data_IF_395301658662
#
_entry.id   IF_395301658662
#
_cell.length_a   1.000
_cell.length_b   1.000
_cell.length_c   1.000
_cell.angle_alpha   90.00
_cell.angle_beta   90.00
_cell.angle_gamma   90.00
#
_symmetry.space_group_name_H-M   'P 1'
#
loop_
_entity.id
_entity.type
_entity.pdbx_description
1 polymer ?
#
# COMPACT_ATOMS: atom_id res chain seq x y z
N UNK A 1 -0.15 3.16 16.15
CA UNK A 1 0.44 4.54 15.70
C UNK A 1 -0.80 5.47 15.13
N UNK A 2 -0.84 6.87 15.87
CA UNK A 2 -2.01 7.50 15.10
C UNK A 2 -0.95 8.80 14.61
N UNK A 3 -1.70 9.45 13.45
CA UNK A 3 -0.80 10.20 12.85
C UNK A 3 -1.10 11.68 12.89
N UNK A 4 -0.75 12.70 13.16
CA UNK A 4 -1.12 14.71 13.45
C UNK A 4 -1.97 14.64 11.97
N UNK A 5 -2.66 15.65 12.08
CA UNK A 5 -3.87 15.84 11.12
C UNK A 5 -4.51 14.67 9.94
N UNK A 6 -4.71 13.08 10.73
CA UNK A 6 -4.80 11.97 9.50
C UNK A 6 -6.11 11.12 10.65
N UNK A 7 -6.67 10.89 9.99
CA UNK A 7 -7.94 9.73 11.07
C UNK A 7 -7.45 8.31 10.35
N UNK A 8 -6.21 8.33 9.55
CA UNK A 8 -5.56 6.83 9.46
C UNK A 8 -4.47 6.45 10.40
N UNK A 9 -4.03 5.63 10.32
CA UNK A 9 -2.98 5.01 11.57
C UNK A 9 -2.64 3.78 11.22
N UNK A 10 -1.42 3.25 11.89
CA UNK A 10 -0.70 1.95 11.83
C UNK A 10 -0.72 1.11 13.31
N UNK A 11 -0.75 0.25 13.46
CA UNK A 11 -0.92 -0.71 14.41
C UNK A 11 0.27 -1.94 14.44
N UNK A 12 0.92 -2.07 15.16
CA UNK A 12 1.59 -3.05 15.35
C UNK A 12 1.09 -4.03 16.67
N UNK A 13 1.48 -5.44 15.87
CA UNK A 13 1.08 -6.82 16.84
C UNK A 13 2.46 -7.52 17.17
N UNK A 14 2.30 -8.13 18.08
CA UNK A 14 3.62 -9.10 18.04
C UNK A 14 2.81 -10.30 18.32
N UNK A 15 2.90 -11.48 17.63
CA UNK A 15 2.01 -12.61 17.42
C UNK A 15 3.14 -13.66 17.74
N UNK A 16 2.51 -14.61 18.79
CA UNK A 16 3.44 -16.31 18.52
C UNK A 16 3.02 -17.00 17.54
N UNK A 17 3.70 -17.53 17.16
CA UNK A 17 2.84 -18.95 15.90
C UNK A 17 3.92 -20.12 16.11
N UNK A 18 3.32 -20.96 16.81
CA UNK A 18 3.93 -22.27 17.63
C UNK A 18 5.83 -21.91 17.78
N UNK A 19 5.59 -20.84 18.34
CA UNK A 19 7.13 -20.66 19.22
C UNK A 19 7.95 -19.23 18.45
N UNK A 20 7.63 -19.17 17.12
CA UNK A 20 8.32 -18.14 16.34
C UNK A 20 7.26 -16.63 16.58
N UNK A 21 8.50 -16.15 17.23
CA UNK A 21 8.02 -14.42 16.88
C UNK A 21 7.81 -13.36 15.83
N UNK A 22 6.42 -13.19 15.49
CA UNK A 22 6.41 -12.26 14.54
C UNK A 22 5.72 -11.04 14.87
N UNK A 23 6.51 -10.05 14.30
CA UNK A 23 5.72 -8.90 14.36
C UNK A 23 4.88 -8.00 13.35
N UNK A 24 3.66 -8.28 13.20
CA UNK A 24 2.66 -7.64 11.77
C UNK A 24 2.58 -6.24 12.36
N UNK A 25 2.49 -5.73 11.02
CA UNK A 25 2.52 -4.12 10.86
C UNK A 25 1.37 -3.98 10.19
N UNK A 26 -0.21 -3.21 10.45
CA UNK A 26 -1.13 -2.85 9.45
C UNK A 26 -0.93 -1.51 9.83
N UNK A 27 -1.39 -0.78 8.49
CA UNK A 27 -1.14 0.08 7.73
C UNK A 27 -2.30 0.59 7.30
N UNK A 28 -3.14 1.44 7.14
CA UNK A 28 -3.60 2.71 6.80
C UNK A 28 -3.30 4.08 6.42
N UNK A 29 -3.14 4.32 4.78
CA UNK A 29 -2.01 5.15 4.66
C UNK A 29 -2.92 6.49 4.61
N UNK A 30 -2.31 8.00 4.38
CA UNK A 30 -3.46 8.96 3.85
C UNK A 30 -3.42 8.38 2.61
N UNK A 31 -5.40 8.62 2.55
CA UNK A 31 -5.61 8.96 0.75
C UNK A 31 -5.85 10.22 0.18
N UNK A 32 -6.23 10.04 -1.09
CA UNK A 32 -5.93 11.32 -1.78
C UNK A 32 -7.48 11.70 -1.37
N UNK A 33 -8.20 11.38 -1.01
CA UNK A 33 -9.19 12.34 -0.26
C UNK A 33 -10.12 12.92 -1.94
N UNK A 34 -10.15 12.24 -2.77
CA UNK A 34 -10.83 12.70 -4.22
C UNK A 34 -12.59 11.90 -3.84
N UNK A 35 -13.15 13.54 -4.72
CA UNK A 35 -14.49 13.52 -4.54
C UNK A 35 -15.22 12.93 -5.33
N UNK A 36 -16.10 12.66 -5.62
CA UNK A 36 -16.66 11.97 -6.70
C UNK A 36 -16.60 12.94 -7.62
N UNK A 37 -16.84 14.13 -7.43
CA UNK A 37 -16.79 14.75 -8.79
C UNK A 37 -15.38 15.23 -9.17
N UNK A 38 -14.06 15.28 -8.70
CA UNK A 38 -12.60 15.06 -8.59
C UNK A 38 -12.43 13.95 -9.49
N UNK A 39 -12.95 12.58 -9.18
CA UNK A 39 -13.19 11.22 -9.87
C UNK A 39 -13.31 11.44 -11.23
N UNK A 40 -15.11 12.24 -11.30
CA UNK A 40 -15.64 11.85 -12.94
C UNK A 40 -14.54 13.17 -14.17
N UNK A 41 -14.19 14.25 -13.36
CA UNK A 41 -13.21 15.02 -13.82
C UNK A 41 -12.09 14.42 -14.51
N UNK A 42 -11.21 13.65 -13.58
CA UNK A 42 -10.05 12.91 -13.98
C UNK A 42 -10.69 11.64 -15.47
N UNK A 43 -11.65 11.18 -14.99
CA UNK A 43 -12.11 10.24 -15.70
C UNK A 43 -12.38 10.54 -16.73
N UNK A 44 -12.93 11.71 -17.01
CA UNK A 44 -13.10 11.98 -18.36
C UNK A 44 -12.01 13.05 -19.17
N UNK A 45 -10.75 13.82 -18.54
CA UNK A 45 -9.59 14.10 -18.56
C UNK A 45 -9.31 13.09 -19.49
N UNK A 46 -8.90 11.68 -18.99
CA UNK A 46 -8.14 10.44 -19.77
C UNK A 46 -8.82 10.13 -20.53
N UNK A 47 -9.85 10.18 -21.26
CA UNK A 47 -11.01 10.08 -22.49
C UNK A 47 -10.72 11.23 -23.44
N UNK A 48 -9.85 12.06 -22.98
CA UNK A 48 -10.10 13.13 -24.08
C UNK A 48 -8.80 14.31 -23.83
N UNK A 49 -7.98 13.29 -23.77
CA UNK A 49 -6.11 13.95 -24.01
C UNK A 49 -5.82 14.43 -25.18
N UNK A 50 -5.83 15.96 -24.93
CA UNK A 50 -4.98 16.79 -25.86
C UNK A 50 -4.05 18.09 -25.33
N UNK A 51 -3.08 18.19 -26.08
CA UNK A 51 -1.96 19.10 -25.50
C UNK A 51 -2.41 20.26 -24.41
N UNK A 52 -3.42 20.95 -24.69
CA UNK A 52 -3.73 21.94 -24.21
C UNK A 52 -4.43 21.77 -22.51
N UNK A 53 -4.78 20.90 -22.41
CA UNK A 53 -5.57 20.22 -21.42
C UNK A 53 -4.56 19.29 -20.45
N UNK A 54 -3.23 19.45 -21.24
CA UNK A 54 -2.18 18.59 -19.88
C UNK A 54 -1.93 19.55 -19.17
N UNK A 55 -1.63 20.79 -19.25
CA UNK A 55 -0.62 21.35 -17.92
C UNK A 55 -1.60 22.54 -17.04
N UNK A 56 -3.00 22.55 -17.54
CA UNK A 56 -4.05 23.16 -16.73
C UNK A 56 -4.33 21.80 -15.55
N UNK A 57 -4.22 20.33 -16.12
CA UNK A 57 -4.76 19.76 -15.26
C UNK A 57 -3.15 18.69 -14.42
N UNK A 58 -1.94 19.10 -14.50
CA UNK A 58 -0.57 19.14 -13.91
C UNK A 58 -1.02 20.10 -12.86
N UNK A 59 -1.47 21.33 -12.76
CA UNK A 59 -1.22 22.34 -11.84
C UNK A 59 -2.80 21.56 -11.16
N UNK A 60 -3.65 21.45 -11.23
CA UNK A 60 -5.03 20.45 -10.27
C UNK A 60 -4.52 19.45 -9.86
N UNK A 61 -3.92 18.26 -10.79
CA UNK A 61 -3.22 17.12 -9.76
C UNK A 61 -2.27 17.64 -8.37
N UNK A 62 -1.27 18.74 -9.10
CA UNK A 62 -0.10 18.96 -7.99
C UNK A 62 -0.98 19.65 -6.60
N UNK A 63 -1.99 20.17 -7.20
CA UNK A 63 -2.78 21.05 -6.18
C UNK A 63 -3.79 20.51 -5.32
N UNK A 64 -4.00 19.42 -5.83
CA UNK A 64 -5.20 17.92 -4.69
C UNK A 64 -4.49 16.94 -4.48
N UNK A 65 -3.11 16.55 -5.39
CA UNK A 65 -2.85 15.38 -4.65
C UNK A 65 -1.40 15.61 -3.54
N UNK A 66 -0.89 16.85 -4.23
CA UNK A 66 0.53 17.13 -3.18
C UNK A 66 0.27 16.81 -1.74
N UNK A 67 -0.80 17.64 -0.83
CA UNK A 67 -0.66 17.20 0.37
C UNK A 67 -0.67 16.18 0.81
N UNK A 68 -1.97 15.01 0.00
CA UNK A 68 -1.67 13.58 0.53
C UNK A 68 -0.12 13.48 0.06
N UNK A 69 0.11 13.21 -1.01
CA UNK A 69 1.85 12.77 -0.83
C UNK A 69 2.91 12.80 0.01
N UNK A 70 2.57 14.62 0.51
CA UNK A 70 3.46 14.93 2.10
C UNK A 70 3.20 14.06 2.98
N UNK A 71 1.96 13.48 3.17
CA UNK A 71 1.14 13.35 4.69
C UNK A 71 1.79 11.86 4.65
N UNK A 72 1.44 11.40 3.57
CA UNK A 72 1.76 9.38 3.20
C UNK A 72 3.80 9.49 3.48
N UNK A 73 4.14 10.75 2.73
CA UNK A 73 5.65 10.11 2.72
C UNK A 73 6.47 10.54 4.02
N UNK A 74 5.41 11.11 5.19
CA UNK A 74 6.15 11.19 6.33
C UNK A 74 5.62 10.15 7.83
N UNK A 75 4.43 9.58 7.21
CA UNK A 75 3.46 7.86 7.62
C UNK A 75 4.75 6.98 7.07
N UNK A 76 4.74 7.46 5.76
CA UNK A 76 5.99 5.74 5.40
C UNK A 76 7.35 5.97 6.10
N UNK A 77 7.63 6.94 6.27
CA UNK A 77 9.02 7.46 6.93
C UNK A 77 8.77 6.95 8.16
N UNK A 78 7.98 7.10 9.01
CA UNK A 78 7.64 6.59 10.51
C UNK A 78 7.21 5.21 10.79
N UNK A 79 6.52 4.69 9.57
CA UNK A 79 6.58 2.77 9.58
C UNK A 79 8.17 2.43 9.47
N UNK A 80 9.00 3.14 8.29
CA UNK A 80 9.89 2.38 8.17
C UNK A 80 10.96 2.50 9.42
N UNK A 81 10.80 3.72 10.22
CA UNK A 81 11.73 3.93 11.80
C UNK A 81 10.86 2.15 12.56
N UNK A 82 10.45 2.54 12.48
CA UNK A 82 9.65 1.52 13.13
C UNK A 82 9.93 0.18 13.14
N UNK A 83 9.86 -0.13 11.68
CA UNK A 83 10.50 -1.14 11.11
C UNK A 83 11.83 -2.24 11.71
N UNK A 84 12.48 -0.59 11.53
CA UNK A 84 14.20 -1.12 11.58
C UNK A 84 14.26 -0.82 13.51
N UNK A 85 13.18 -0.62 14.24
CA UNK A 85 13.13 -1.09 15.66
C UNK A 85 13.15 -2.65 16.15
N UNK A 86 12.33 -3.39 15.17
CA UNK A 86 11.93 -4.92 15.39
C UNK A 86 13.16 -5.49 15.56
N UNK A 87 13.34 -6.24 16.74
CA UNK A 87 13.94 -7.47 16.71
C UNK A 87 13.47 -8.81 16.80
N UNK A 88 12.05 -9.23 16.35
CA UNK A 88 11.68 -10.39 15.98
C UNK A 88 12.09 -11.50 14.44
N UNK A 89 12.51 -12.37 14.55
CA UNK A 89 12.71 -13.26 13.30
C UNK A 89 12.20 -12.99 12.14
N UNK A 90 10.69 -12.35 12.55
CA UNK A 90 9.81 -12.39 11.34
C UNK A 90 9.28 -11.09 11.29
N UNK A 91 8.90 -10.29 10.13
CA UNK A 91 8.43 -9.07 10.15
C UNK A 91 7.15 -9.10 8.77
N UNK A 92 6.21 -8.96 9.07
CA UNK A 92 5.46 -9.10 8.28
C UNK A 92 4.47 -7.23 8.68
N UNK A 93 4.28 -6.66 7.27
CA UNK A 93 3.76 -5.50 7.01
C UNK A 93 2.42 -5.27 5.88
N UNK A 94 1.61 -5.46 6.15
CA UNK A 94 0.21 -4.95 5.21
C UNK A 94 -0.53 -3.68 5.39
N UNK A 95 -1.83 -4.15 4.47
CA UNK A 95 -2.95 -2.54 4.71
C UNK A 95 -2.88 -2.13 3.25
N UNK A 96 -3.28 -1.38 3.43
CA UNK A 96 -3.83 -0.33 2.36
C UNK A 96 -2.88 1.15 2.62
N UNK A 97 -1.59 1.16 1.53
CA UNK A 97 -0.84 1.91 1.51
C UNK A 97 -1.15 3.73 0.36
N UNK A 98 -2.23 3.26 0.33
CA UNK A 98 -3.12 4.54 -0.47
C UNK A 98 -2.20 4.36 -1.91
N UNK A 99 -1.43 4.28 -2.28
CA UNK A 99 0.14 4.23 -3.18
C UNK A 99 0.37 3.19 -3.89
N UNK A 100 0.84 3.04 -4.92
CA UNK A 100 1.52 2.20 -5.77
C UNK A 100 2.74 1.17 -5.55
N UNK A 101 2.75 0.14 -5.70
CA UNK A 101 4.29 -0.56 -5.92
C UNK A 101 5.10 0.18 -5.75
N UNK A 102 5.86 1.18 -7.05
CA UNK A 102 6.63 2.07 -7.28
C UNK A 102 6.80 3.68 -6.75
N UNK A 103 5.68 3.80 -6.15
CA UNK A 103 6.02 5.06 -5.09
C UNK A 103 6.60 5.18 -3.84
N UNK A 104 7.34 6.21 -3.99
CA UNK A 104 7.93 6.74 -2.53
C UNK A 104 7.87 6.16 -1.15
N UNK A 105 6.51 5.99 -0.85
CA UNK A 105 5.85 5.78 0.59
C UNK A 105 6.20 3.94 0.46
N UNK A 106 5.81 3.73 -0.90
CA UNK A 106 5.81 1.53 -0.90
C UNK A 106 7.47 1.91 -0.28
N UNK A 107 8.07 2.31 -1.42
CA UNK A 107 9.77 1.69 -1.24
C UNK A 107 10.45 2.29 0.11
N UNK A 108 9.52 3.24 0.93
CA UNK A 108 10.32 3.82 2.18
C UNK A 108 9.82 2.61 3.04
N UNK A 109 8.66 2.23 3.16
CA UNK A 109 7.82 1.15 3.94
C UNK A 109 9.09 -0.09 3.73
N UNK A 110 9.15 -0.25 2.63
CA UNK A 110 9.90 -1.68 2.07
C UNK A 110 11.21 -1.63 2.55
N UNK A 111 11.88 -1.15 1.87
CA UNK A 111 12.90 -0.73 2.63
C UNK A 111 13.63 -2.29 2.41
N UNK A 112 14.36 -3.24 3.61
CA UNK A 112 14.64 -4.37 3.16
C UNK A 112 14.32 -6.13 2.66
N UNK A 113 12.57 -5.16 2.86
CA UNK A 113 11.31 -6.26 3.55
C UNK A 113 11.42 -6.41 1.14
N UNK A 114 10.04 -7.62 1.46
CA UNK A 114 10.37 -8.12 0.17
C UNK A 114 8.61 -8.15 -0.20
N UNK A 115 8.19 -8.01 -1.54
CA UNK A 115 6.78 -8.16 -1.95
C UNK A 115 6.10 -9.16 -2.22
N UNK A 116 5.31 -9.56 -1.33
CA UNK A 116 4.68 -10.85 -1.51
C UNK A 116 3.84 -11.11 -3.07
N UNK A 117 3.46 -9.89 -3.58
CA UNK A 117 2.46 -9.89 -4.73
C UNK A 117 3.42 -10.10 -5.72
N UNK A 118 5.32 -9.20 -5.73
CA UNK A 118 5.67 -9.63 -6.34
C UNK A 118 6.44 -10.74 -6.83
N UNK A 119 6.28 -11.51 -5.75
CA UNK A 119 7.29 -12.39 -5.47
C UNK A 119 6.29 -13.80 -5.68
N UNK A 120 5.23 -13.93 -5.71
CA UNK A 120 4.07 -15.14 -6.08
C UNK A 120 2.80 -14.57 -6.70
N UNK A 121 2.26 -13.51 -6.88
CA UNK A 121 1.08 -12.96 -7.42
C UNK A 121 1.49 -13.04 -8.84
N UNK A 122 0.36 -13.27 -9.79
CA UNK A 122 -0.05 -13.13 -11.36
C UNK A 122 -0.73 -11.86 -11.62
N UNK A 123 -0.06 -11.28 -12.72
CA UNK A 123 -0.97 -10.15 -13.58
C UNK A 123 -0.61 -8.84 -12.59
N UNK A 124 -1.45 -8.09 -13.20
CA UNK A 124 -1.18 -6.33 -12.40
C UNK A 124 -1.70 -5.98 -11.02
N UNK A 125 -2.29 -7.07 -9.97
CA UNK A 125 -2.67 -6.85 -9.05
C UNK A 125 -3.77 -6.43 -8.45
N UNK A 126 -4.41 -5.62 -9.02
CA UNK A 126 -5.51 -4.47 -8.96
C UNK A 126 -5.79 -4.78 -7.78
N UNK A 127 -6.10 -3.99 -6.47
CA UNK A 127 -6.98 -4.01 -5.15
C UNK A 127 -8.07 -3.19 -5.11
N UNK A 128 -7.91 -1.76 -5.74
CA UNK A 128 -8.48 -0.82 -6.20
C UNK A 128 -9.00 -1.07 -7.29
N UNK A 129 -10.75 -0.50 -7.81
CA UNK A 129 -10.79 -0.64 -9.11
C UNK A 129 -11.57 0.04 -9.16
N UNK A 130 -12.52 1.60 -8.36
CA UNK A 130 -13.72 2.44 -8.74
C UNK A 130 -12.46 3.46 -9.55
N UNK A 131 -14.09 4.24 -10.60
CA UNK A 131 -13.48 5.28 -11.47
C UNK A 131 -12.45 5.08 -12.42
N UNK A 132 -11.94 3.66 -12.69
CA UNK A 132 -10.85 3.67 -13.86
C UNK A 132 -10.14 3.82 -12.98
N UNK A 133 -9.92 4.44 -11.84
CA UNK A 133 -8.53 3.94 -11.50
C UNK A 133 -7.98 2.44 -10.88
N UNK A 134 -7.62 1.66 -11.43
CA UNK A 134 -7.22 0.30 -11.64
C UNK A 134 -5.35 0.56 -10.87
N UNK A 135 -5.62 0.40 -9.45
CA UNK A 135 -3.71 0.20 -9.08
C UNK A 135 -3.87 -0.96 -7.74
N UNK A 136 -2.68 -1.44 -7.57
CA UNK A 136 -2.55 -2.11 -6.15
C UNK A 136 -1.90 -0.86 -5.62
N UNK A 137 -2.99 -0.95 -4.47
CA UNK A 137 -2.46 0.29 -3.53
C UNK A 137 -2.71 -0.49 -2.20
N UNK A 138 -2.95 -2.12 -1.74
CA UNK A 138 -3.07 -2.80 -0.84
C UNK A 138 -1.83 -3.71 -1.08
N UNK A 139 -1.17 -4.02 -0.05
CA UNK A 139 0.47 -4.23 -0.04
C UNK A 139 0.05 -5.55 1.17
N UNK A 140 1.44 -6.70 0.86
CA UNK A 140 1.90 -6.99 1.94
C UNK A 140 3.55 -7.69 1.61
N UNK A 141 4.15 -7.61 2.50
CA UNK A 141 5.55 -7.24 2.50
C UNK A 141 6.04 -8.24 3.68
N UNK A 142 7.07 -8.92 3.47
CA UNK A 142 7.75 -9.93 4.40
C UNK A 142 9.10 -9.61 4.46
N UNK A 143 9.60 -10.03 5.81
CA UNK A 143 11.13 -10.27 5.69
C UNK A 143 12.05 -11.82 5.00
N UNK A 144 12.67 -11.51 4.58
CA UNK A 144 13.72 -12.86 3.82
C UNK A 144 13.35 -13.79 3.71
N UNK A 145 13.63 -14.73 5.37
CA UNK A 145 13.35 -15.67 5.93
C UNK A 145 11.52 -16.05 6.12
N UNK A 146 10.55 -15.26 5.14
CA UNK A 146 8.73 -15.88 4.99
C UNK A 146 9.50 -16.01 3.67
N UNK A 147 8.43 -17.32 3.17
CA UNK A 147 8.57 -17.40 2.03
C UNK A 147 6.59 -17.43 1.41
N UNK A 148 6.19 -16.31 0.18
CA UNK A 148 5.34 -16.26 0.07
C UNK A 148 4.66 -17.12 -1.14
N UNK A 149 3.39 -17.91 -1.01
CA UNK A 149 2.65 -18.26 -1.65
C UNK A 149 1.38 -18.26 -2.30
N UNK A 150 1.08 -18.07 -3.80
CA UNK A 150 -0.04 -17.79 -4.15
C UNK A 150 -1.03 -16.74 -3.26
N UNK A 151 -0.15 -15.60 -3.75
CA UNK A 151 -0.62 -14.24 -3.53
C UNK A 151 -1.55 -14.04 -4.32
N UNK A 152 -2.89 -13.95 -4.16
CA UNK A 152 -3.68 -13.75 -4.94
C UNK A 152 -4.84 -12.40 -4.47
N UNK A 153 -5.32 -11.46 -5.25
CA UNK A 153 -6.18 -10.66 -5.31
C UNK A 153 -7.46 -11.26 -5.88
N UNK A 154 -8.48 -11.12 -4.72
CA UNK A 154 -9.82 -12.25 -5.29
C UNK A 154 -10.78 -10.39 -5.39
N UNK A 155 -11.56 -11.19 -6.98
CA UNK A 155 -12.60 -9.73 -7.58
C UNK A 155 -13.73 -10.15 -6.73
N UNK A 156 -14.24 -10.13 -5.56
CA UNK A 156 -15.57 -9.94 -4.21
C UNK A 156 -15.80 -8.57 -4.34
N UNK A 157 -16.77 -8.38 -4.91
CA UNK A 157 -17.70 -6.88 -5.10
C UNK A 157 -17.97 -6.48 -3.59
N UNK A 158 -17.70 -7.05 -2.56
CA UNK A 158 -17.98 -5.59 -1.21
C UNK A 158 -17.74 -5.00 -0.79
N UNK A 159 -16.73 -4.51 -1.61
CA UNK A 159 -15.80 -3.19 -1.16
C UNK A 159 -15.34 -2.29 -2.33
N UNK A 160 -14.96 -1.42 -2.31
CA UNK A 160 -14.41 -0.45 -3.63
C UNK A 160 -12.73 -1.17 -3.62
N UNK A 161 -12.44 -1.95 -2.73
CA UNK A 161 -11.11 -2.70 -2.44
C UNK A 161 -11.34 -3.88 -2.77
N UNK A 162 -10.16 -4.64 -3.56
CA UNK A 162 -10.83 -6.06 -3.64
C UNK A 162 -9.95 -6.90 -2.55
N UNK A 163 -9.76 -7.57 -1.74
CA UNK A 163 -9.13 -8.55 -1.10
C UNK A 163 -7.87 -9.03 -1.61
N UNK A 164 -6.69 -8.82 -0.94
CA UNK A 164 -4.89 -9.05 -1.18
C UNK A 164 -4.99 -9.89 -0.52
N UNK A 165 -4.63 -11.38 -0.49
CA UNK A 165 -4.13 -12.15 0.33
C UNK A 165 -2.97 -13.48 -0.18
N UNK A 166 -2.26 -13.96 1.11
CA UNK A 166 -0.98 -14.85 0.65
C UNK A 166 -0.69 -15.66 1.82
N UNK A 167 -0.59 -17.25 0.88
CA UNK A 167 -0.04 -17.82 2.46
C UNK A 167 1.39 -17.54 2.43
N UNK A 168 2.04 -17.76 3.36
CA UNK A 168 3.31 -16.99 4.11
C UNK A 168 3.81 -18.59 4.34
N UNK A 169 5.13 -19.19 3.79
CA UNK A 169 5.69 -20.08 4.96
C UNK A 169 7.03 -19.92 5.79
N UNK A 170 7.09 -19.98 6.85
CA UNK A 170 8.22 -19.53 7.63
C UNK A 170 8.83 -20.78 7.60
N UNK A 171 10.62 -20.02 6.74
CA UNK A 171 11.62 -20.53 7.39
C UNK A 171 12.13 -20.82 8.53
N UNK A 172 12.63 -22.18 8.70
CA UNK A 172 13.80 -22.65 9.56
C UNK A 172 15.16 -21.65 9.43
N UNK A 173 15.10 -21.19 10.45
CA UNK A 173 16.76 -20.07 10.56
C UNK A 173 17.73 -21.49 10.86
N UNK A 174 18.91 -22.19 9.60
CA UNK A 174 19.76 -23.12 9.41
C UNK A 174 20.72 -22.77 11.08
#
# INVERSE_FOLDING_TARGET
>A
QKYDSSFNGSSIHELDIRGKKLTLINNHLESFKLTMEDRSHYSAFIKNLNSETLDGLRSSIEQKLGPAFRIRARQARAVAEEIKKIDTDYVLVCGDFNDTPISYAHRTIQGPLKDAYAASGRGVGVTYNENFFWFRIDNILHSANMKPINCTVDKVRYSDHYPLWCYLQLKEND
#
